data_IF_112034441920
#
_entry.id   IF_112034441920
#
_cell.length_a   1.000
_cell.length_b   1.000
_cell.length_c   1.000
_cell.angle_alpha   90.00
_cell.angle_beta   90.00
_cell.angle_gamma   90.00
#
_symmetry.space_group_name_H-M   'P 1'
#
loop_
_entity.id
_entity.type
_entity.pdbx_description
1 polymer ?
#
# COMPACT_ATOMS: atom_id res chain seq x y z
N UNK A 1 17.79 18.63 7.87
CA UNK A 1 19.19 19.46 8.09
C UNK A 1 19.94 18.89 6.74
N UNK A 2 20.37 17.46 6.92
CA UNK A 2 21.54 17.28 5.94
C UNK A 2 21.73 17.73 4.34
N UNK A 3 19.93 17.74 3.71
CA UNK A 3 19.89 17.76 2.62
C UNK A 3 20.29 19.39 2.53
N UNK A 4 20.14 20.35 3.37
CA UNK A 4 20.00 21.75 3.37
C UNK A 4 21.61 22.17 3.30
N UNK A 5 22.08 21.34 4.15
CA UNK A 5 23.73 21.62 4.46
C UNK A 5 24.53 21.08 3.02
N UNK A 6 24.16 20.44 2.91
CA UNK A 6 24.48 19.63 1.34
C UNK A 6 24.38 20.89 -0.02
N UNK A 7 22.89 21.26 -0.41
CA UNK A 7 22.49 21.74 -1.02
C UNK A 7 23.47 23.40 -1.22
N UNK A 8 23.52 24.14 -0.05
CA UNK A 8 24.16 25.46 0.57
C UNK A 8 22.81 26.12 0.79
N UNK A 9 21.45 25.24 0.13
CA UNK A 9 20.00 26.57 0.78
C UNK A 9 20.51 26.55 2.64
N UNK A 10 19.53 27.91 2.77
CA UNK A 10 19.65 28.16 4.01
C UNK A 10 17.91 27.77 4.28
N UNK A 11 18.02 27.56 5.85
CA UNK A 11 16.84 26.88 6.32
C UNK A 11 16.98 26.78 7.67
N UNK A 12 15.32 27.21 8.04
CA UNK A 12 14.83 27.52 9.47
C UNK A 12 14.56 26.70 9.90
N UNK A 13 14.60 26.20 11.31
CA UNK A 13 13.85 24.29 11.37
C UNK A 13 13.25 25.31 12.68
N UNK A 14 11.60 24.95 12.40
CA UNK A 14 10.72 25.24 13.35
C UNK A 14 10.39 23.99 13.79
N UNK A 15 10.25 23.78 15.09
CA UNK A 15 10.04 22.50 16.13
C UNK A 15 8.52 22.44 16.68
N UNK A 16 8.06 21.55 16.69
CA UNK A 16 6.73 21.69 16.43
C UNK A 16 6.25 20.38 17.54
N UNK A 17 5.00 20.61 18.62
CA UNK A 17 4.86 19.62 19.30
C UNK A 17 3.51 18.51 18.44
N UNK A 18 2.71 18.75 17.45
CA UNK A 18 1.86 18.60 16.55
C UNK A 18 1.91 18.63 15.15
N UNK A 19 1.32 17.77 14.27
CA UNK A 19 0.90 17.87 13.10
C UNK A 19 0.29 18.60 12.95
N UNK A 20 -1.30 18.99 14.00
CA UNK A 20 -2.04 20.08 14.00
C UNK A 20 -0.83 21.19 14.29
N UNK A 21 -0.07 21.49 14.52
CA UNK A 21 0.37 22.84 15.21
C UNK A 21 1.65 23.00 13.62
N UNK A 22 1.83 22.37 13.05
CA UNK A 22 2.81 22.94 11.94
C UNK A 22 1.93 22.67 10.55
N UNK A 23 0.57 22.66 10.28
CA UNK A 23 -0.50 22.76 9.65
C UNK A 23 -0.88 24.78 10.24
N UNK A 24 -0.96 24.43 11.06
CA UNK A 24 -1.40 26.15 11.55
C UNK A 24 -0.34 26.69 11.12
N UNK A 25 0.39 26.40 11.58
CA UNK A 25 2.12 27.78 10.90
C UNK A 25 2.11 27.66 9.61
N UNK A 26 2.06 26.58 8.86
CA UNK A 26 2.17 26.52 7.53
C UNK A 26 0.93 27.41 6.91
N UNK A 27 -0.16 27.49 6.97
CA UNK A 27 -1.48 27.92 7.03
C UNK A 27 -1.56 29.72 7.20
N UNK A 28 -0.76 30.00 8.27
CA UNK A 28 -0.81 31.22 8.99
C UNK A 28 0.40 32.29 8.08
N UNK A 29 1.08 31.39 7.62
CA UNK A 29 2.18 32.07 6.91
C UNK A 29 3.74 32.58 7.99
N UNK A 30 3.39 31.72 8.90
CA UNK A 30 4.92 31.60 10.07
C UNK A 30 5.85 30.98 9.01
N UNK A 31 5.15 29.45 8.37
CA UNK A 31 6.51 28.83 8.17
C UNK A 31 6.08 28.78 6.15
N UNK A 32 7.02 28.56 5.74
CA UNK A 32 6.99 29.49 4.63
C UNK A 32 7.02 27.29 3.45
N UNK A 33 7.44 26.92 4.56
CA UNK A 33 7.23 25.01 3.72
C UNK A 33 7.00 24.31 5.05
N UNK A 34 6.67 23.15 4.32
CA UNK A 34 6.01 22.24 5.38
C UNK A 34 6.92 20.85 4.63
N UNK A 35 7.09 20.24 5.19
CA UNK A 35 7.98 18.61 4.91
C UNK A 35 7.44 17.42 5.43
N UNK A 36 7.41 16.52 5.00
CA UNK A 36 7.11 14.85 5.31
C UNK A 36 7.12 13.79 4.14
N UNK A 37 6.72 12.93 4.69
CA UNK A 37 6.39 11.54 3.57
C UNK A 37 5.89 12.45 2.95
N UNK A 38 5.72 11.75 0.88
CA UNK A 38 5.22 12.59 -0.24
C UNK A 38 3.59 12.04 -0.07
N UNK A 39 3.21 10.82 0.58
CA UNK A 39 2.11 10.56 0.45
C UNK A 39 1.45 10.99 1.18
N UNK A 40 1.75 12.04 2.63
CA UNK A 40 1.39 12.44 3.61
C UNK A 40 0.80 13.96 3.23
N UNK A 41 1.73 14.16 2.30
CA UNK A 41 1.53 15.62 1.76
C UNK A 41 0.89 15.49 0.69
N UNK A 42 1.20 15.05 -0.10
CA UNK A 42 -0.28 14.66 -1.14
C UNK A 42 -1.89 14.81 -0.04
N UNK A 43 -2.02 14.09 0.75
CA UNK A 43 -3.19 13.86 1.61
C UNK A 43 -3.42 15.71 2.31
N UNK A 44 -2.44 15.82 2.89
CA UNK A 44 -2.52 17.34 3.34
C UNK A 44 -2.79 18.22 2.30
N UNK A 45 -1.86 18.20 1.43
CA UNK A 45 -2.58 19.12 0.28
C UNK A 45 -3.88 18.80 -0.03
N UNK A 46 -4.14 18.24 -0.37
CA UNK A 46 -5.39 17.34 -0.69
C UNK A 46 -6.48 18.20 0.28
N UNK A 47 -6.56 17.66 1.60
CA UNK A 47 -7.36 18.34 2.65
C UNK A 47 -7.46 19.78 2.85
N UNK A 48 -6.02 20.40 2.59
CA UNK A 48 -6.13 22.09 2.47
C UNK A 48 -6.90 22.95 1.26
N UNK A 49 -6.67 22.33 0.30
CA UNK A 49 -7.22 22.54 -0.93
C UNK A 49 -8.73 22.54 -0.77
N UNK A 50 -9.39 21.96 -0.06
CA UNK A 50 -11.10 21.32 -0.18
C UNK A 50 -11.46 22.01 0.76
N UNK A 51 -10.82 21.98 2.49
CA UNK A 51 -11.59 23.11 3.60
C UNK A 51 -11.22 24.57 3.49
N UNK A 52 -10.72 25.17 2.45
CA UNK A 52 -11.23 26.37 2.38
C UNK A 52 -10.24 27.25 3.26
N UNK A 53 -8.94 26.70 3.79
CA UNK A 53 -8.29 27.13 5.04
C UNK A 53 -7.52 27.77 4.78
N UNK A 54 -6.74 27.74 3.39
CA UNK A 54 -5.61 28.68 2.24
C UNK A 54 -6.16 30.05 1.64
N UNK A 55 -7.63 29.92 2.38
CA UNK A 55 -7.86 31.43 1.80
C UNK A 55 -7.48 31.87 0.42
N UNK A 56 -7.53 31.21 -0.75
CA UNK A 56 -6.94 30.68 -2.15
C UNK A 56 -5.37 31.16 -2.46
N UNK A 57 -5.07 31.01 -1.50
CA UNK A 57 -3.56 30.88 -1.55
C UNK A 57 -3.43 29.50 -2.23
N UNK A 58 -2.82 29.48 -3.31
CA UNK A 58 -1.96 28.13 -4.04
C UNK A 58 -1.16 27.48 -3.37
N UNK A 59 -1.22 26.36 -3.23
CA UNK A 59 0.08 25.43 -2.43
C UNK A 59 0.55 24.51 -3.89
N UNK A 60 1.74 23.88 -3.38
CA UNK A 60 2.42 22.57 -4.31
C UNK A 60 3.36 22.10 -3.48
N UNK A 61 3.41 20.87 -4.03
CA UNK A 61 4.54 19.95 -3.51
C UNK A 61 5.66 20.00 -4.40
N UNK A 62 6.84 19.80 -3.58
CA UNK A 62 8.12 20.22 -4.59
C UNK A 62 8.31 18.49 -5.24
N UNK A 63 9.21 19.09 -6.13
CA UNK A 63 9.48 17.86 -7.30
C UNK A 63 10.90 16.71 -6.70
N UNK A 64 11.72 17.34 -5.75
CA UNK A 64 12.53 17.16 -5.22
C UNK A 64 12.35 16.06 -4.07
N UNK A 65 12.93 15.06 -4.09
CA UNK A 65 12.55 13.84 -2.94
C UNK A 65 14.06 13.28 -2.59
N UNK A 66 13.73 13.90 -0.76
CA UNK A 66 15.22 14.19 0.02
C UNK A 66 15.61 12.88 0.44
N UNK A 67 14.58 11.90 0.81
CA UNK A 67 14.92 10.73 1.46
C UNK A 67 14.41 9.60 1.19
N UNK A 68 14.28 8.23 1.31
CA UNK A 68 13.82 6.73 0.85
C UNK A 68 13.31 6.82 2.23
N UNK A 69 11.71 6.32 2.08
CA UNK A 69 10.75 6.22 3.56
C UNK A 69 10.03 5.07 3.20
N UNK A 70 10.76 3.96 3.23
CA UNK A 70 9.61 2.72 2.61
C UNK A 70 8.56 2.57 3.85
N UNK A 71 7.63 2.88 3.55
CA UNK A 71 6.42 2.32 4.44
C UNK A 71 6.34 1.17 4.93
N UNK A 72 6.29 0.79 5.93
CA UNK A 72 6.06 -1.06 6.61
C UNK A 72 5.30 -1.20 7.64
N UNK A 73 4.27 -2.28 7.94
CA UNK A 73 3.65 -2.56 9.25
C UNK A 73 4.72 -3.36 9.74
N UNK A 74 4.82 -2.04 11.38
CA UNK A 74 5.87 -2.42 12.58
C UNK A 74 5.00 -3.42 13.14
N UNK A 75 5.87 -4.29 13.69
CA UNK A 75 5.40 -5.36 15.05
C UNK A 75 6.57 -5.08 15.97
N UNK A 76 5.92 -5.83 17.35
CA UNK A 76 6.98 -5.90 17.81
C UNK A 76 8.67 -6.45 17.59
N UNK A 77 9.36 -6.40 18.45
CA UNK A 77 10.55 -7.33 18.09
C UNK A 77 10.52 -8.60 18.91
N UNK A 78 10.89 -9.62 18.82
CA UNK A 78 10.80 -11.07 19.09
C UNK A 78 9.41 -11.45 19.35
N UNK A 79 8.22 -11.38 18.55
CA UNK A 79 7.14 -11.84 17.98
C UNK A 79 7.34 -12.22 16.67
N UNK A 80 7.59 -13.47 16.18
CA UNK A 80 7.87 -14.16 14.81
C UNK A 80 6.98 -14.72 14.67
N UNK A 81 5.67 -15.34 15.07
CA UNK A 81 4.59 -16.06 14.83
C UNK A 81 3.92 -14.71 14.46
N UNK A 82 3.48 -13.30 15.05
CA UNK A 82 3.01 -12.60 14.84
C UNK A 82 3.51 -11.55 13.16
N UNK A 83 4.56 -11.43 13.41
CA UNK A 83 5.54 -11.00 12.39
C UNK A 83 5.31 -11.64 11.09
N UNK A 84 5.28 -12.89 10.59
CA UNK A 84 4.45 -13.59 9.59
C UNK A 84 3.45 -13.80 9.34
N UNK A 85 2.50 -13.64 10.00
CA UNK A 85 1.16 -13.24 9.25
C UNK A 85 1.32 -11.89 8.73
N UNK A 86 1.50 -10.50 9.64
CA UNK A 86 1.66 -9.35 8.76
C UNK A 86 2.29 -9.46 7.87
N UNK A 87 3.34 -10.14 7.33
CA UNK A 87 4.10 -9.93 6.41
C UNK A 87 3.13 -10.95 5.00
N UNK A 88 2.81 -12.00 5.35
CA UNK A 88 2.06 -12.70 4.86
C UNK A 88 0.85 -12.23 4.59
N UNK A 89 0.20 -11.67 5.35
CA UNK A 89 -0.94 -10.76 4.64
C UNK A 89 -0.62 -9.75 3.35
N UNK A 90 0.54 -8.91 3.65
CA UNK A 90 0.98 -8.30 2.58
C UNK A 90 1.31 -8.81 1.19
N UNK A 91 2.18 -9.74 1.66
CA UNK A 91 2.69 -10.43 0.05
C UNK A 91 1.35 -11.14 -0.29
N UNK A 92 0.51 -11.79 0.07
CA UNK A 92 -0.91 -12.21 0.04
C UNK A 92 -1.16 -11.96 -0.58
N UNK A 93 -1.65 -9.98 -0.37
CA UNK A 93 -2.41 -9.68 -1.51
C UNK A 93 -1.55 -9.08 -2.75
N UNK A 94 0.06 -8.89 -2.28
CA UNK A 94 0.42 -8.87 -4.09
C UNK A 94 0.53 -10.11 -5.04
N UNK A 95 0.33 -10.96 -4.08
CA UNK A 95 0.58 -12.74 -4.92
C UNK A 95 -1.16 -12.42 -5.66
N UNK A 96 -2.17 -12.14 -5.28
CA UNK A 96 -3.03 -12.23 -5.71
C UNK A 96 -3.90 -11.13 -6.92
N UNK A 97 -3.04 -9.98 -6.20
CA UNK A 97 -3.20 -8.83 -7.96
C UNK A 97 -2.48 -9.91 -9.00
N UNK A 98 -1.28 -10.09 -8.93
CA UNK A 98 -0.25 -10.76 -9.97
C UNK A 98 -0.95 -12.32 -10.45
N UNK A 99 -1.73 -12.93 -9.66
CA UNK A 99 -3.00 -14.02 -9.97
C UNK A 99 -4.45 -13.31 -10.53
N UNK A 100 -4.52 -12.02 -10.71
CA UNK A 100 -6.07 -11.74 -10.65
C UNK A 100 -6.83 -12.15 -9.90
N UNK A 101 -6.84 -12.36 -9.04
CA UNK A 101 -7.35 -12.82 -7.62
C UNK A 101 -8.06 -11.64 -6.91
N UNK A 102 -9.38 -11.04 -6.95
CA UNK A 102 -9.82 -9.76 -6.38
C UNK A 102 -11.16 -10.41 -5.53
N UNK A 103 -11.54 -8.89 -4.56
CA UNK A 103 -12.53 -9.12 -3.41
C UNK A 103 -13.80 -9.60 -4.35
N UNK A 104 -13.99 -9.88 -5.48
CA UNK A 104 -15.45 -10.40 -5.98
C UNK A 104 -15.00 -11.84 -6.47
N UNK A 105 -13.97 -12.24 -6.93
CA UNK A 105 -13.65 -13.22 -7.43
C UNK A 105 -12.87 -14.59 -6.36
N UNK A 106 -12.62 -14.27 -5.44
CA UNK A 106 -11.48 -15.11 -4.66
C UNK A 106 -12.14 -16.63 -4.59
N UNK A 107 -13.63 -16.61 -4.49
CA UNK A 107 -13.96 -17.99 -3.72
C UNK A 107 -14.00 -18.73 -4.95
N UNK A 108 -14.69 -18.33 -6.26
CA UNK A 108 -14.54 -19.59 -7.31
C UNK A 108 -13.31 -19.36 -7.82
N UNK A 109 -11.93 -18.17 -7.95
CA UNK A 109 -10.66 -18.57 -8.00
C UNK A 109 -10.28 -19.70 -7.63
N UNK A 110 -10.24 -20.13 -6.19
CA UNK A 110 -10.06 -21.09 -5.04
C UNK A 110 -10.48 -21.99 -5.52
N UNK A 111 -11.88 -22.29 -5.91
CA UNK A 111 -12.31 -23.66 -6.62
C UNK A 111 -11.48 -24.10 -7.81
N UNK A 112 -11.39 -23.38 -8.30
CA UNK A 112 -11.14 -23.18 -9.79
C UNK A 112 -9.75 -23.89 -9.52
N UNK A 113 -8.94 -23.27 -9.00
CA UNK A 113 -7.32 -23.77 -8.96
C UNK A 113 -6.83 -24.04 -8.16
N UNK A 114 -8.11 -25.09 -7.40
CA UNK A 114 -7.84 -26.44 -6.60
C UNK A 114 -8.91 -28.01 -7.22
N UNK A 115 -9.09 -27.22 -8.48
CA UNK A 115 -9.80 -28.07 -9.35
C UNK A 115 -8.83 -29.50 -9.49
N UNK A 116 -9.02 -30.33 -10.22
CA UNK A 116 -8.23 -31.54 -10.42
C UNK A 116 -8.05 -31.15 -12.12
N UNK A 117 -6.80 -31.41 -12.53
CA UNK A 117 -6.35 -30.89 -14.31
C UNK A 117 -6.77 -32.08 -15.26
N UNK A 118 -6.60 -32.29 -16.28
CA UNK A 118 -6.71 -33.64 -16.93
C UNK A 118 -5.49 -34.31 -16.94
N UNK A 119 -4.64 -34.23 -15.96
CA UNK A 119 -3.46 -35.07 -15.36
C UNK A 119 -3.74 -35.88 -14.56
N UNK A 120 -4.76 -35.47 -13.36
CA UNK A 120 -5.06 -35.89 -12.05
C UNK A 120 -4.36 -34.39 -10.88
N UNK A 121 -3.64 -33.66 -11.25
CA UNK A 121 -2.73 -33.22 -10.18
C UNK A 121 -3.69 -31.78 -10.33
N UNK A 122 -3.22 -30.76 -9.51
CA UNK A 122 -4.44 -29.58 -9.11
C UNK A 122 -3.85 -28.38 -9.91
N UNK A 123 -5.03 -27.47 -10.67
CA UNK A 123 -4.69 -26.49 -11.85
C UNK A 123 -3.90 -26.16 -11.74
N UNK A 124 -3.87 -25.21 -10.24
CA UNK A 124 -3.38 -24.19 -9.85
C UNK A 124 -2.65 -24.27 -9.03
N UNK A 125 -1.32 -25.07 -8.24
CA UNK A 125 -1.07 -25.56 -7.15
C UNK A 125 -0.69 -24.17 -6.14
N UNK A 126 -0.23 -23.17 -6.91
CA UNK A 126 0.14 -21.92 -6.15
C UNK A 126 -0.50 -20.86 -5.76
N UNK A 127 -2.04 -21.04 -6.30
CA UNK A 127 -2.97 -19.83 -6.13
C UNK A 127 -4.12 -20.99 -4.85
N UNK A 128 -4.29 -22.01 -5.28
CA UNK A 128 -4.89 -23.38 -4.64
C UNK A 128 -4.28 -22.95 -2.95
N UNK A 129 -2.93 -23.18 -2.94
CA UNK A 129 -2.32 -23.31 -1.53
C UNK A 129 -2.68 -21.90 -0.99
N UNK A 130 -2.61 -20.37 -1.79
CA UNK A 130 -2.81 -19.13 -1.43
C UNK A 130 -4.52 -19.19 -0.28
N UNK A 131 -5.24 -19.76 -1.66
CA UNK A 131 -6.92 -19.85 -0.98
C UNK A 131 -6.87 -20.50 -0.39
N UNK A 132 -6.49 -21.25 0.05
CA UNK A 132 -6.85 -22.97 0.78
C UNK A 132 -6.10 -23.76 2.31
N UNK A 133 -4.67 -22.75 1.86
CA UNK A 133 -3.59 -23.51 3.24
C UNK A 133 -3.80 -22.14 3.92
N UNK A 134 -3.44 -22.79 5.57
CA UNK A 134 -2.88 -21.84 6.32
C UNK A 134 -1.61 -21.48 6.41
N UNK A 135 -0.93 -22.21 5.54
CA UNK A 135 0.72 -21.88 5.12
C UNK A 135 1.57 -22.32 6.80
N UNK A 136 1.22 -22.35 8.17
CA UNK A 136 1.31 -22.37 9.29
C UNK A 136 1.38 -21.36 10.13
N UNK A 137 0.42 -20.41 9.23
CA UNK A 137 0.64 -19.39 10.11
C UNK A 137 -0.10 -19.12 11.49
N UNK A 138 0.17 -18.84 12.46
CA UNK A 138 -0.47 -18.62 14.02
C UNK A 138 0.38 -19.55 14.53
N UNK A 139 -0.40 -19.59 15.97
CA UNK A 139 0.62 -20.60 17.01
C UNK A 139 -0.26 -21.83 17.12
N UNK A 140 0.25 -22.85 17.57
CA UNK A 140 -0.03 -24.47 17.25
C UNK A 140 -1.31 -24.28 18.23
N UNK A 141 -1.51 -23.46 19.41
CA UNK A 141 -2.41 -23.11 19.90
C UNK A 141 -4.11 -22.20 19.38
N UNK A 142 -3.25 -21.44 18.69
CA UNK A 142 -4.50 -20.82 17.90
C UNK A 142 -3.68 -20.42 16.16
N UNK A 143 -3.57 -21.40 15.34
CA UNK A 143 -3.63 -21.35 13.68
C UNK A 143 -4.51 -20.32 12.89
N UNK A 144 -4.40 -19.78 11.73
CA UNK A 144 -5.27 -19.32 11.41
C UNK A 144 -6.06 -19.89 10.77
N UNK A 145 -7.50 -20.01 9.97
CA UNK A 145 -8.19 -20.82 9.10
C UNK A 145 -7.25 -21.19 7.86
N UNK A 146 -7.83 -21.96 7.07
CA UNK A 146 -6.98 -22.48 6.01
C UNK A 146 -7.66 -21.40 4.78
N UNK A 147 -8.87 -20.79 5.07
CA UNK A 147 -8.61 -19.66 3.98
C UNK A 147 -8.73 -18.02 4.36
N UNK A 148 -7.54 -18.30 5.26
CA UNK A 148 -7.19 -16.55 6.07
C UNK A 148 -7.35 -15.70 4.66
N UNK A 149 -6.37 -16.14 3.70
CA UNK A 149 -6.46 -15.21 2.41
C UNK A 149 -7.72 -14.39 1.99
N UNK A 150 -8.91 -15.58 1.51
CA UNK A 150 -10.03 -15.16 1.48
C UNK A 150 -10.67 -14.57 2.04
N UNK A 151 -10.43 -14.27 3.98
CA UNK A 151 -11.13 -13.10 4.21
C UNK A 151 -10.43 -11.86 4.26
N UNK A 152 -8.98 -11.86 4.15
CA UNK A 152 -8.32 -10.79 3.47
C UNK A 152 -8.81 -9.93 2.62
N UNK A 153 -8.97 -10.67 1.24
CA UNK A 153 -9.65 -10.43 0.04
C UNK A 153 -10.79 -9.85 -0.19
N UNK A 154 -11.97 -10.84 0.98
CA UNK A 154 -13.38 -10.07 1.15
C UNK A 154 -13.56 -9.03 1.72
N UNK A 155 -12.31 -8.88 2.78
CA UNK A 155 -12.27 -7.55 3.84
C UNK A 155 -11.98 -6.11 2.95
N UNK A 156 -10.81 -6.32 2.22
CA UNK A 156 -10.05 -5.38 1.83
C UNK A 156 -9.20 -5.95 -0.08
N UNK A 157 -9.42 -6.36 -0.46
CA UNK A 157 -9.34 -6.86 -1.79
C UNK A 157 -7.55 -6.64 -2.19
N UNK A 158 -7.24 -7.19 -3.09
CA UNK A 158 -5.88 -7.54 -3.96
C UNK A 158 -5.12 -6.19 -3.31
N UNK A 159 -3.93 -6.20 -3.65
CA UNK A 159 -2.91 -4.96 -3.52
C UNK A 159 -3.72 -3.64 -4.54
N UNK A 160 -3.56 -3.69 -5.49
CA UNK A 160 -4.24 -2.83 -6.13
C UNK A 160 -5.89 -2.47 -6.09
N UNK A 161 -6.60 -3.01 -5.21
CA UNK A 161 -8.08 -2.84 -5.18
C UNK A 161 -7.65 -1.49 -3.82
N UNK A 162 -6.87 -2.37 -2.66
CA UNK A 162 -6.42 -1.25 -1.87
C UNK A 162 -5.77 -0.23 -2.03
N UNK A 163 -5.09 -0.27 -2.72
CA UNK A 163 -4.10 1.28 -3.51
C UNK A 163 -5.72 2.44 -3.94
N UNK A 164 -6.64 1.85 -4.72
CA UNK A 164 -7.37 2.56 -5.73
C UNK A 164 -8.17 3.48 -5.06
N UNK A 165 -8.65 2.00 -3.61
CA UNK A 165 -9.78 2.65 -3.07
C UNK A 165 -8.99 4.38 -1.78
N UNK A 166 -7.37 3.82 -1.77
CA UNK A 166 -6.91 4.91 -1.18
C UNK A 166 -6.73 6.16 -1.71
N UNK A 167 -5.80 6.14 -3.01
CA UNK A 167 -5.27 7.21 -3.47
C UNK A 167 -6.08 7.84 -4.73
N UNK A 168 -7.18 6.63 -5.12
CA UNK A 168 -7.60 7.15 -6.58
C UNK A 168 -9.31 7.27 -6.31
N UNK A 169 -10.17 7.08 -7.23
CA UNK A 169 -11.45 7.12 -7.35
C UNK A 169 -12.22 5.69 -6.90
N UNK A 170 -11.63 4.78 -6.59
CA UNK A 170 -12.45 3.44 -5.99
C UNK A 170 -13.22 2.58 -7.12
N UNK A 171 -13.35 3.06 -8.11
CA UNK A 171 -13.37 2.39 -9.26
C UNK A 171 -12.87 1.44 -10.25
N UNK A 172 -11.54 0.76 -10.20
CA UNK A 172 -10.56 0.08 -10.48
C UNK A 172 -11.03 -1.37 -10.16
N UNK A 173 -10.61 -2.40 -11.55
CA UNK A 173 -11.31 -3.55 -11.46
C UNK A 173 -10.67 -4.57 -10.75
N UNK A 174 -9.65 -4.17 -10.05
CA UNK A 174 -8.78 -5.67 -9.45
C UNK A 174 -7.44 -6.20 -10.44
N UNK A 175 -7.49 -6.06 -11.76
CA UNK A 175 -6.91 -6.73 -12.80
C UNK A 175 -6.00 -6.28 -14.21
N UNK A 176 -6.80 -4.70 -14.18
CA UNK A 176 -6.67 -4.08 -15.33
C UNK A 176 -5.18 -3.78 -15.46
N UNK A 177 -4.36 -3.39 -14.53
CA UNK A 177 -2.96 -2.59 -14.29
C UNK A 177 -3.32 -1.43 -13.75
N UNK A 178 -1.99 -0.87 -12.74
CA UNK A 178 -1.40 -0.04 -12.68
C UNK A 178 -2.22 1.15 -13.65
N UNK A 179 -2.31 1.02 -15.15
CA UNK A 179 -2.41 2.69 -15.86
C UNK A 179 -4.14 2.87 -16.21
N UNK A 180 -4.66 1.52 -16.06
CA UNK A 180 -6.30 1.71 -15.66
C UNK A 180 -6.65 2.51 -14.73
N UNK A 181 -5.66 2.77 -13.53
CA UNK A 181 -6.32 3.43 -12.75
C UNK A 181 -6.76 4.91 -12.79
N UNK A 182 -8.03 5.35 -11.93
CA UNK A 182 -8.53 6.85 -12.56
C UNK A 182 -8.86 7.30 -11.64
N UNK A 183 -8.87 9.16 -11.28
CA UNK A 183 -9.24 9.80 -10.50
C UNK A 183 -7.84 9.49 -9.41
N UNK A 184 -6.72 9.42 -9.91
CA UNK A 184 -5.54 9.35 -8.82
C UNK A 184 -5.35 10.60 -7.99
N UNK A 185 -5.00 10.78 -7.01
CA UNK A 185 -4.21 11.78 -6.01
C UNK A 185 -2.81 11.38 -6.01
N UNK A 186 -2.55 10.09 -6.39
CA UNK A 186 -1.01 9.43 -6.46
C UNK A 186 -1.21 8.54 -7.19
N UNK A 187 -0.10 8.61 -8.27
CA UNK A 187 -0.78 7.73 -9.15
C UNK A 187 0.27 6.75 -9.20
N UNK A 188 -0.25 5.07 -9.30
CA UNK A 188 0.47 3.91 -9.18
C UNK A 188 1.59 3.95 -10.18
N UNK A 189 1.11 4.35 -11.50
CA UNK A 189 1.73 3.82 -12.69
C UNK A 189 3.10 4.57 -12.82
N UNK A 190 4.41 3.98 -12.97
CA UNK A 190 5.59 4.56 -12.79
C UNK A 190 6.36 4.85 -11.41
N UNK A 191 5.44 4.67 -10.41
CA UNK A 191 5.91 4.80 -9.40
C UNK A 191 6.89 3.45 -8.78
N UNK A 192 7.23 3.51 -7.24
CA UNK A 192 7.50 2.09 -6.44
C UNK A 192 6.59 1.16 -6.01
N UNK A 193 5.20 1.69 -6.11
CA UNK A 193 4.45 1.23 -5.81
C UNK A 193 3.55 0.57 -7.29
N UNK A 194 3.97 0.28 -7.92
CA UNK A 194 3.31 -0.68 -9.09
C UNK A 194 4.01 -1.72 -9.10
N UNK A 195 3.84 -2.82 -9.22
CA UNK A 195 3.93 -4.47 -9.62
C UNK A 195 5.41 -4.50 -10.04
N UNK A 196 6.43 -5.62 -10.03
CA UNK A 196 7.85 -5.53 -10.37
C UNK A 196 7.02 -5.86 -11.97
N UNK A 197 6.42 -6.73 -12.25
CA UNK A 197 5.72 -7.02 -14.00
C UNK A 197 4.92 -5.12 -14.52
N UNK A 198 5.11 -4.35 -13.56
CA UNK A 198 4.82 -3.31 -14.52
C UNK A 198 5.69 -2.11 -14.34
N UNK A 199 6.70 -2.95 -13.77
CA UNK A 199 8.31 -1.83 -13.66
C UNK A 199 8.33 -1.18 -12.07
N UNK A 200 7.33 -1.51 -11.45
CA UNK A 200 8.01 -0.54 -9.53
C UNK A 200 8.11 -1.65 -8.70
N UNK A 201 8.45 -1.58 -7.41
CA UNK A 201 9.45 -2.71 -6.98
C UNK A 201 8.41 -3.31 -5.80
N UNK A 202 6.79 -3.61 -6.00
CA UNK A 202 5.95 -4.22 -5.06
C UNK A 202 6.22 -5.94 -5.33
N UNK A 203 6.45 -6.68 -4.77
CA UNK A 203 7.03 -8.05 -5.05
C UNK A 203 7.04 -9.07 -3.63
N UNK A 204 6.34 -9.92 -4.12
CA UNK A 204 5.66 -11.12 -2.89
C UNK A 204 6.94 -11.99 -3.40
N UNK A 205 7.29 -12.47 -2.17
CA UNK A 205 8.61 -13.79 -2.02
C UNK A 205 7.60 -14.85 -2.92
N UNK A 206 7.97 -15.90 -3.28
CA UNK A 206 7.22 -17.25 -4.00
C UNK A 206 6.88 -17.72 -2.95
N UNK A 207 5.36 -18.64 -2.93
CA UNK A 207 4.81 -19.38 -2.14
C UNK A 207 5.65 -20.83 -1.97
N UNK A 208 6.44 -21.25 -1.41
CA UNK A 208 7.39 -22.17 -1.67
C UNK A 208 7.54 -22.82 -0.74
#
# INVERSE_FOLDING_TARGET
QDWFDQSGVSFTSVSVSSSSEATDKFRSGECDAFTGDMSALVAKKWALDNDGSMNGVDIWIAEELLSKEPLAAATRDYDSDWNEIVSWVWWGMITAEEMGVTSANYASMASDACAANDWGGTSNPGMCRLLTENLGLGTTDNPLAGNWMQNVLDAVGNYGEAYDRSFCDGSYDGVSGSDAMTGCLISRTGTANALVSEGGLQFAPSMR
#
